data_IF_968121476648
#
_entry.id   IF_968121476648
#
_cell.length_a   1.000
_cell.length_b   1.000
_cell.length_c   1.000
_cell.angle_alpha   90.00
_cell.angle_beta   90.00
_cell.angle_gamma   90.00
#
_symmetry.space_group_name_H-M   'P 1'
#
loop_
_entity.id
_entity.type
_entity.pdbx_description
1 polymer ?
#
# COMPACT_ATOMS: atom_id res chain seq x y z
N UNK A 1 -29.96 -13.48 9.55
CA UNK A 1 -29.80 -14.09 8.82
C UNK A 1 -28.12 -13.12 8.82
N UNK A 2 -27.29 -12.94 9.54
CA UNK A 2 -26.53 -11.72 9.45
C UNK A 2 -25.07 -11.99 8.50
N UNK A 3 -25.26 -11.05 7.52
CA UNK A 3 -24.18 -11.42 6.32
C UNK A 3 -23.13 -10.85 6.82
N UNK A 4 -22.22 -11.96 6.80
CA UNK A 4 -21.00 -11.96 7.46
C UNK A 4 -19.75 -11.27 6.29
N UNK A 5 -19.89 -9.66 6.03
CA UNK A 5 -19.00 -9.34 5.60
C UNK A 5 -17.76 -8.91 5.66
N UNK A 6 -16.78 -10.29 5.17
CA UNK A 6 -15.67 -10.15 5.61
C UNK A 6 -14.88 -9.45 4.25
N UNK A 7 -14.02 -8.58 4.43
CA UNK A 7 -13.62 -7.58 3.42
C UNK A 7 -12.26 -8.47 2.68
N UNK A 8 -12.77 -8.35 1.19
CA UNK A 8 -11.72 -9.34 0.59
C UNK A 8 -10.65 -9.09 0.89
N UNK A 9 -9.46 -10.64 0.70
CA UNK A 9 -8.28 -10.23 0.92
C UNK A 9 -7.53 -9.97 -0.18
N UNK A 10 -6.87 -8.80 -0.54
CA UNK A 10 -6.24 -7.77 -1.28
C UNK A 10 -4.73 -8.67 -1.48
N UNK A 11 -4.78 -9.39 -2.38
CA UNK A 11 -3.50 -10.26 -2.95
C UNK A 11 -2.88 -9.54 -3.98
N UNK A 12 -3.65 -9.10 -5.20
CA UNK A 12 -3.20 -8.39 -6.60
C UNK A 12 -3.44 -7.07 -6.65
N UNK A 13 -2.60 -6.19 -6.98
CA UNK A 13 -3.20 -4.73 -7.54
C UNK A 13 -2.72 -4.59 -8.75
N UNK A 14 -3.87 -4.27 -9.44
CA UNK A 14 -3.92 -3.92 -11.21
C UNK A 14 -4.11 -2.33 -11.71
N UNK A 15 -3.51 -1.66 -10.88
CA UNK A 15 -4.20 -0.20 -11.18
C UNK A 15 -3.34 0.24 -12.60
N UNK A 16 -3.87 1.43 -13.50
CA UNK A 16 -3.86 1.77 -15.05
C UNK A 16 -2.88 2.96 -14.43
N UNK A 17 -1.30 2.41 -13.73
CA UNK A 17 -0.38 3.46 -13.33
C UNK A 17 0.68 2.61 -13.79
N UNK A 18 2.11 3.08 -14.14
CA UNK A 18 3.59 2.28 -14.40
C UNK A 18 3.60 1.57 -13.01
N UNK A 19 3.82 0.29 -13.23
CA UNK A 19 4.38 -0.72 -12.29
C UNK A 19 5.84 -0.59 -12.00
N UNK A 20 6.12 -0.11 -10.95
CA UNK A 20 7.80 0.15 -10.82
C UNK A 20 8.55 -1.24 -10.17
N UNK A 21 7.33 -2.25 -9.46
CA UNK A 21 8.42 -3.13 -8.22
C UNK A 21 7.16 -3.54 -8.03
N UNK A 22 6.94 -5.27 -7.66
CA UNK A 22 5.93 -5.90 -6.81
C UNK A 22 7.36 -7.15 -6.02
N UNK A 23 7.38 -6.41 -4.66
CA UNK A 23 7.71 -6.78 -3.56
C UNK A 23 6.87 -8.20 -2.99
N UNK A 24 7.44 -8.70 -2.09
CA UNK A 24 7.02 -10.11 -1.45
C UNK A 24 6.00 -9.53 -0.76
N UNK A 25 5.41 -7.83 -0.25
CA UNK A 25 3.68 -8.08 0.22
C UNK A 25 3.61 -6.60 0.22
N UNK A 26 4.35 -6.08 -0.76
CA UNK A 26 3.79 -4.53 -1.28
C UNK A 26 4.24 -4.37 -2.87
N UNK A 27 3.41 -3.45 -3.56
CA UNK A 27 3.17 -3.36 -4.91
C UNK A 27 3.68 -1.79 -5.01
N UNK A 28 4.38 -1.38 -6.32
CA UNK A 28 4.95 0.18 -5.87
C UNK A 28 4.48 0.29 -7.45
N UNK A 29 4.31 1.54 -7.79
CA UNK A 29 3.68 2.20 -8.99
C UNK A 29 4.49 3.44 -9.30
N UNK A 30 4.91 3.82 -10.41
CA UNK A 30 5.63 4.96 -10.51
C UNK A 30 4.37 6.43 -10.85
N UNK A 31 4.38 7.24 -10.05
CA UNK A 31 4.13 8.45 -10.38
C UNK A 31 4.91 9.78 -10.97
N UNK A 32 5.79 9.21 -11.47
CA UNK A 32 6.73 10.47 -11.77
C UNK A 32 7.64 10.31 -11.07
N UNK A 33 7.79 11.37 -10.37
CA UNK A 33 8.82 12.41 -9.02
C UNK A 33 8.22 11.72 -7.73
N UNK A 34 7.13 10.41 -7.88
CA UNK A 34 7.16 9.86 -5.95
C UNK A 34 6.23 8.53 -6.75
N UNK A 35 6.66 8.41 -5.70
CA UNK A 35 6.31 6.53 -5.85
C UNK A 35 5.05 6.42 -5.21
N UNK A 36 3.76 5.30 -5.36
CA UNK A 36 2.64 4.79 -4.74
C UNK A 36 2.86 3.32 -4.43
N UNK A 37 3.32 3.79 -2.89
CA UNK A 37 2.86 1.93 -2.44
C UNK A 37 2.04 1.44 -1.87
N UNK A 38 1.86 0.24 -2.19
CA UNK A 38 0.27 -0.15 -1.87
C UNK A 38 0.67 -1.65 -0.72
N UNK A 39 0.55 -1.70 0.12
CA UNK A 39 0.55 -2.65 1.40
C UNK A 39 -0.49 -3.59 1.31
N UNK A 40 0.55 -4.74 0.63
CA UNK A 40 -1.26 -6.03 0.05
C UNK A 40 -1.43 -6.77 1.68
N UNK A 41 -2.39 -7.94 1.75
CA UNK A 41 -2.73 -8.79 2.37
C UNK A 41 -1.93 -9.73 2.36
N UNK A 42 -0.68 -10.26 1.18
CA UNK A 42 0.34 -11.22 1.32
C UNK A 42 1.06 -11.29 2.33
N UNK A 43 1.33 -12.21 2.46
CA UNK A 43 2.21 -12.84 3.72
C UNK A 43 3.48 -13.79 3.03
N UNK A 44 4.46 -13.21 3.92
CA UNK A 44 5.83 -14.09 3.44
C UNK A 44 6.04 -14.78 4.10
N UNK A 45 7.47 -16.07 4.34
CA UNK A 45 8.08 -16.82 5.24
C UNK A 45 8.59 -17.64 4.95
N UNK A 46 9.85 -17.95 5.41
CA UNK A 46 11.02 -18.63 4.27
C UNK A 46 10.91 -18.49 3.41
N UNK A 47 11.34 -17.19 2.77
CA UNK A 47 11.62 -16.70 1.51
C UNK A 47 10.43 -17.04 0.13
N UNK A 48 9.42 -17.45 1.02
CA UNK A 48 8.12 -17.71 0.11
C UNK A 48 6.78 -17.18 0.27
N UNK A 49 6.17 -16.35 -0.77
CA UNK A 49 5.05 -15.73 -0.51
C UNK A 49 4.09 -17.02 -0.68
N UNK A 50 2.95 -16.61 0.23
CA UNK A 50 2.16 -18.15 0.76
C UNK A 50 0.63 -17.65 -0.35
N UNK A 51 0.54 -18.39 -0.37
CA UNK A 51 -0.78 -18.55 -1.39
C UNK A 51 -2.25 -17.91 -0.96
N UNK A 52 -2.28 -17.53 0.51
CA UNK A 52 -3.04 -17.36 1.18
C UNK A 52 -2.47 -15.90 1.54
N UNK A 53 -3.68 -15.33 1.96
CA UNK A 53 -3.37 -13.82 2.63
C UNK A 53 -3.87 -13.97 3.69
N UNK A 54 -3.68 -12.89 4.75
CA UNK A 54 -4.46 -12.34 6.13
C UNK A 54 -5.63 -11.16 5.85
N UNK A 55 -6.95 -11.14 5.69
CA UNK A 55 -7.30 -9.99 5.41
C UNK A 55 -7.34 -8.60 6.08
N UNK A 56 -7.31 -7.39 5.47
CA UNK A 56 -6.77 -6.16 6.29
C UNK A 56 -5.63 -6.06 6.81
N UNK A 57 -4.52 -7.30 6.78
CA UNK A 57 -3.29 -6.69 7.19
C UNK A 57 -2.59 -6.10 6.23
N UNK A 58 -2.62 -5.34 5.09
CA UNK A 58 -1.84 -4.66 4.53
C UNK A 58 -2.74 -3.35 5.23
N UNK A 59 -3.61 -2.95 5.35
CA UNK A 59 -4.44 -1.68 5.94
C UNK A 59 -3.66 -1.14 7.11
N UNK A 60 -3.75 -2.29 8.38
CA UNK A 60 -3.08 -2.13 9.42
C UNK A 60 -1.78 -1.90 9.47
N UNK A 61 -0.99 -2.75 8.75
CA UNK A 61 0.31 -1.95 8.49
C UNK A 61 0.88 -0.65 8.03
N UNK A 62 0.14 -0.58 6.69
CA UNK A 62 0.24 1.09 6.38
C UNK A 62 -0.10 1.76 7.21
N UNK A 63 -1.00 1.97 8.15
CA UNK A 63 -2.06 2.58 9.13
C UNK A 63 -0.59 2.66 10.66
N UNK A 64 -0.29 1.33 10.78
CA UNK A 64 1.26 1.21 11.52
C UNK A 64 2.54 2.29 10.97
N UNK A 65 2.67 2.04 9.98
CA UNK A 65 3.67 2.65 9.55
C UNK A 65 3.92 4.12 9.09
N UNK A 66 2.46 4.70 8.82
CA UNK A 66 2.40 5.97 8.93
C UNK A 66 2.62 6.74 10.28
N UNK A 67 2.05 6.09 11.44
CA UNK A 67 1.78 6.35 12.64
C UNK A 67 3.43 6.72 12.93
N UNK A 68 4.53 5.55 12.75
CA UNK A 68 5.79 5.86 13.26
C UNK A 68 6.42 6.79 12.33
N UNK A 69 6.24 6.90 10.85
CA UNK A 69 6.77 7.69 9.90
C UNK A 69 7.17 9.35 10.45
N UNK A 70 5.33 9.67 11.08
CA UNK A 70 5.20 10.94 11.57
C UNK A 70 5.15 10.88 13.05
N UNK A 71 5.64 10.11 13.57
CA UNK A 71 6.06 10.00 15.02
C UNK A 71 7.46 10.28 14.99
N UNK A 72 7.82 9.90 14.18
CA UNK A 72 9.83 10.30 14.18
C UNK A 72 10.49 11.26 13.07
N UNK A 73 9.56 12.07 12.50
CA UNK A 73 10.08 12.95 11.48
C UNK A 73 10.61 14.29 12.24
N UNK A 74 10.75 14.25 13.61
CA UNK A 74 11.75 15.31 14.15
C UNK A 74 12.64 14.96 14.16
N UNK A 75 13.17 13.53 14.57
CA UNK A 75 14.25 12.90 14.77
C UNK A 75 15.24 12.67 13.69
N UNK A 76 14.88 11.97 12.53
CA UNK A 76 14.93 11.87 11.04
C UNK A 76 14.42 12.31 9.82
N UNK A 77 15.09 12.44 8.59
CA UNK A 77 13.54 12.76 7.60
C UNK A 77 13.13 11.25 6.97
N UNK A 78 12.08 11.50 6.27
CA UNK A 78 12.07 10.09 5.69
C UNK A 78 11.12 10.32 4.36
N UNK A 79 10.48 9.51 3.81
CA UNK A 79 10.10 9.52 2.60
C UNK A 79 8.32 9.47 2.41
N UNK A 80 8.09 9.79 3.94
CA UNK A 80 6.10 9.45 3.48
C UNK A 80 5.91 11.06 3.51
N UNK A 81 5.43 11.36 2.16
CA UNK A 81 4.77 12.55 1.43
C UNK A 81 3.27 12.36 2.01
N UNK A 82 2.35 11.32 2.05
CA UNK A 82 1.34 11.31 2.11
C UNK A 82 0.34 9.80 2.70
N UNK A 83 -0.23 9.77 3.44
CA UNK A 83 -1.13 8.30 3.49
C UNK A 83 -2.07 8.65 3.09
N UNK A 84 -2.39 7.75 2.09
CA UNK A 84 -3.89 7.61 1.36
C UNK A 84 -5.11 6.27 1.92
N UNK A 85 -6.34 7.34 2.60
CA UNK A 85 -6.72 6.72 2.82
C UNK A 85 -8.55 7.15 1.95
N UNK A 86 -8.03 7.86 0.57
CA UNK A 86 -9.26 7.71 0.03
C UNK A 86 -8.57 7.81 -1.48
N UNK A 87 -8.83 7.11 -2.26
CA UNK A 87 -8.43 7.21 -3.51
C UNK A 87 -8.30 8.22 -4.64
N UNK A 88 -9.61 9.52 -3.88
CA UNK A 88 -9.52 10.28 -4.54
C UNK A 88 -8.37 11.19 -4.02
N UNK A 89 -7.21 11.31 -3.05
CA UNK A 89 -6.71 11.90 -2.64
C UNK A 89 -5.15 11.82 -3.64
N UNK A 90 -5.37 10.60 -4.80
CA UNK A 90 -4.32 10.38 -5.75
C UNK A 90 -4.70 11.23 -6.69
N UNK A 91 -5.62 11.70 -7.23
CA UNK A 91 -5.82 12.57 -8.19
C UNK A 91 -4.39 13.97 -8.42
N UNK A 92 -3.91 14.35 -6.88
CA UNK A 92 -3.40 15.31 -6.61
C UNK A 92 -1.68 14.82 -7.44
N UNK A 93 -1.47 13.54 -7.15
CA UNK A 93 -0.33 12.91 -7.33
C UNK A 93 -0.15 12.30 -8.94
N UNK A 94 -1.47 11.97 -9.59
CA UNK A 94 -1.59 11.35 -10.86
C UNK A 94 -0.93 12.20 -12.03
N UNK A 95 0.57 11.33 -12.07
CA UNK A 95 0.91 12.21 -13.86
C UNK A 95 0.25 12.74 -14.80
N UNK A 96 0.32 13.97 -15.07
CA UNK A 96 -0.71 14.29 -16.20
C UNK A 96 -0.59 13.77 -17.28
N UNK A 97 -1.77 13.00 -17.88
CA UNK A 97 -1.79 12.03 -18.86
C UNK A 97 -1.70 12.99 -20.32
N UNK A 98 -0.61 12.83 -20.99
CA UNK A 98 0.01 13.69 -22.21
C UNK A 98 -1.02 13.02 -23.44
#
# INVERSE_FOLDING_TARGET
MTNNTSSPVLLNTDLPLPLFFRGKVRDTYDLGNLLLIIATDRISAFDVVLPCGIPNKGLVLNQLSTFWFRQTADLVPNHLVEAIDDVHCLNTYLPVKN
#
